data_IF_309627736902
#
_entry.id   IF_309627736902
#
_cell.length_a   1.000
_cell.length_b   1.000
_cell.length_c   1.000
_cell.angle_alpha   90.00
_cell.angle_beta   90.00
_cell.angle_gamma   90.00
#
_symmetry.space_group_name_H-M   'P 1'
#
loop_
_entity.id
_entity.type
_entity.pdbx_description
1 polymer ?
#
# COMPACT_ATOMS: atom_id res chain seq x y z
N UNK A 1 1.94 11.94 14.98
CA UNK A 1 2.18 10.00 14.51
C UNK A 1 3.99 10.02 14.50
N UNK A 2 4.27 9.00 13.95
CA UNK A 2 6.01 9.18 13.52
C UNK A 2 5.69 8.47 12.02
N UNK A 3 6.03 9.02 11.10
CA UNK A 3 6.21 8.52 10.09
C UNK A 3 7.76 7.85 9.65
N UNK A 4 7.58 6.79 9.27
CA UNK A 4 9.03 6.35 8.40
C UNK A 4 9.01 6.09 7.36
N UNK A 5 9.76 6.07 6.57
CA UNK A 5 9.87 6.37 4.97
C UNK A 5 10.89 5.38 4.81
N UNK A 6 10.65 4.50 4.01
CA UNK A 6 11.74 3.45 3.64
C UNK A 6 11.97 3.07 1.82
N UNK A 7 12.88 2.50 1.36
CA UNK A 7 13.09 2.18 0.02
C UNK A 7 13.29 0.49 -0.21
N UNK A 8 11.59 -0.08 -0.75
CA UNK A 8 11.60 -1.40 -0.12
C UNK A 8 12.84 -1.69 -1.14
N UNK A 9 13.22 -1.59 -2.31
CA UNK A 9 14.71 -2.58 -2.75
C UNK A 9 16.12 -2.11 -2.06
N UNK A 10 16.42 -1.15 -1.45
CA UNK A 10 17.34 -0.59 -0.37
C UNK A 10 17.48 -1.60 0.31
N UNK A 11 16.00 -1.98 1.34
CA UNK A 11 15.74 -2.76 2.37
C UNK A 11 15.84 -4.37 1.89
N UNK A 12 15.57 -4.05 1.11
CA UNK A 12 15.75 -6.26 0.48
C UNK A 12 14.58 -6.74 0.42
N UNK A 13 13.33 -5.89 0.46
CA UNK A 13 11.98 -6.38 0.24
C UNK A 13 11.74 -7.02 -1.29
N UNK A 14 12.09 -6.38 -1.75
CA UNK A 14 12.07 -6.76 -3.39
C UNK A 14 12.96 -6.19 -4.30
N UNK A 15 13.05 -6.49 -5.62
CA UNK A 15 14.04 -6.19 -6.32
C UNK A 15 13.37 -4.85 -7.48
N UNK A 16 14.31 -4.02 -7.93
CA UNK A 16 13.27 -3.24 -9.16
C UNK A 16 12.29 -4.02 -9.87
N UNK A 17 13.04 -5.00 -10.48
CA UNK A 17 12.51 -6.36 -11.34
C UNK A 17 11.11 -6.90 -10.76
N UNK A 18 11.20 -6.96 -10.09
CA UNK A 18 9.90 -7.48 -9.15
C UNK A 18 8.79 -6.36 -8.73
N UNK A 19 8.99 -5.40 -8.65
CA UNK A 19 7.99 -4.17 -8.42
C UNK A 19 7.40 -3.63 -9.98
N UNK A 20 8.36 -3.36 -11.11
CA UNK A 20 8.35 -3.03 -11.87
C UNK A 20 6.83 -4.48 -13.06
N UNK A 21 7.32 -5.51 -12.67
CA UNK A 21 6.84 -6.95 -12.88
C UNK A 21 5.02 -6.65 -12.03
N UNK A 22 5.22 -6.60 -10.90
CA UNK A 22 4.21 -5.95 -10.15
C UNK A 22 3.22 -5.09 -10.46
N UNK A 23 4.04 -4.03 -10.60
CA UNK A 23 3.00 -3.33 -11.17
C UNK A 23 2.66 -3.29 -12.70
N UNK A 24 3.24 -3.43 -13.34
CA UNK A 24 2.66 -4.16 -14.78
C UNK A 24 1.21 -5.09 -14.15
N UNK A 25 1.66 -6.13 -13.62
CA UNK A 25 0.27 -7.05 -13.02
C UNK A 25 -0.60 -6.17 -12.60
N UNK A 26 -0.94 -5.05 -11.70
CA UNK A 26 -1.43 -4.65 -10.55
C UNK A 26 -2.13 -4.01 -11.83
N UNK A 27 -1.67 -2.84 -13.13
CA UNK A 27 -2.25 -2.24 -14.22
C UNK A 27 -3.25 -3.28 -14.96
N UNK A 28 -3.05 -4.83 -15.22
CA UNK A 28 -3.71 -5.30 -15.84
C UNK A 28 -4.71 -6.24 -14.45
N UNK A 29 -5.41 -5.25 -13.55
CA UNK A 29 -6.33 -5.74 -13.01
C UNK A 29 -7.90 -5.71 -13.41
N UNK A 30 -8.51 -6.97 -13.10
CA UNK A 30 -10.06 -6.69 -13.91
C UNK A 30 -11.07 -6.27 -12.47
N UNK A 31 -9.93 -5.60 -11.68
CA UNK A 31 -11.12 -5.66 -9.99
C UNK A 31 -11.44 -4.19 -10.39
N UNK A 32 -10.08 -2.91 -11.31
CA UNK A 32 -10.33 -1.35 -11.18
C UNK A 32 -11.79 -0.78 -11.44
N UNK A 33 -12.39 0.03 -10.37
CA UNK A 33 -14.17 0.71 -10.52
C UNK A 33 -12.93 1.99 -10.25
N UNK A 34 -13.97 2.96 -10.53
CA UNK A 34 -13.87 4.29 -10.19
C UNK A 34 -14.20 4.77 -8.80
N UNK A 35 -14.01 5.03 -7.61
CA UNK A 35 -14.09 6.05 -7.21
C UNK A 35 -13.98 7.27 -7.16
N UNK A 36 -15.14 7.63 -7.22
CA UNK A 36 -15.36 9.43 -7.16
C UNK A 36 -15.88 10.29 -6.02
N UNK A 37 -15.10 10.92 -5.34
CA UNK A 37 -15.45 12.07 -4.77
C UNK A 37 -15.68 13.34 -4.95
N UNK A 38 -16.89 14.37 -4.00
CA UNK A 38 -16.84 15.43 -4.54
C UNK A 38 -15.95 16.28 -4.66
N UNK A 39 -14.53 15.50 -4.57
CA UNK A 39 -13.54 16.79 -4.50
C UNK A 39 -12.17 15.59 -5.30
N UNK A 40 -12.20 14.70 -5.65
CA UNK A 40 -11.27 14.02 -6.20
C UNK A 40 -11.82 12.45 -6.50
N UNK A 41 -11.22 12.04 -7.42
CA UNK A 41 -11.03 11.07 -8.64
C UNK A 41 -10.49 9.80 -8.08
N UNK A 42 -10.29 8.81 -8.18
CA UNK A 42 -9.54 7.50 -8.62
C UNK A 42 -9.88 6.20 -9.05
N UNK A 43 -8.92 5.21 -9.70
CA UNK A 43 -9.61 4.03 -9.81
C UNK A 43 -8.84 2.98 -8.20
N UNK A 44 -9.70 2.43 -8.11
CA UNK A 44 -9.76 1.55 -6.71
C UNK A 44 -9.91 -0.37 -6.77
N UNK A 45 -9.22 -1.12 -6.83
CA UNK A 45 -9.40 -2.03 -6.81
C UNK A 45 -9.44 -3.18 -5.46
N UNK A 46 -11.09 -3.52 -5.44
CA UNK A 46 -10.80 -3.75 -4.25
C UNK A 46 -10.48 -3.56 -2.84
N UNK A 47 -11.25 -4.25 -1.48
CA UNK A 47 -10.47 -4.30 -0.44
C UNK A 47 -10.49 -5.97 0.07
N UNK A 48 -9.06 -5.87 -0.45
CA UNK A 48 -8.57 -7.82 -0.41
C UNK A 48 -8.71 -7.38 1.54
N UNK A 49 -9.57 -8.09 2.20
CA UNK A 49 -9.76 -8.46 3.72
C UNK A 49 -8.79 -9.39 4.07
N UNK A 50 -8.25 -9.12 5.03
CA UNK A 50 -7.50 -10.61 5.77
C UNK A 50 -8.43 -10.98 7.08
N UNK A 51 -9.84 -10.64 7.33
CA UNK A 51 -10.55 -10.78 8.30
C UNK A 51 -9.50 -11.66 9.35
N UNK A 52 -8.28 -10.80 10.33
CA UNK A 52 -7.27 -11.37 10.95
C UNK A 52 -7.05 -12.28 10.75
N UNK A 53 -6.74 -13.20 9.38
CA UNK A 53 -5.88 -13.66 9.25
C UNK A 53 -4.72 -13.58 7.94
N UNK A 54 -3.37 -13.48 8.69
CA UNK A 54 -2.38 -13.25 8.21
C UNK A 54 -1.92 -13.90 6.47
N UNK A 55 -2.40 -15.15 7.10
CA UNK A 55 -1.54 -15.87 6.04
C UNK A 55 -2.96 -16.36 4.67
N UNK A 56 -3.82 -15.54 5.09
CA UNK A 56 -5.19 -15.37 3.74
C UNK A 56 -4.48 -15.40 2.19
N UNK A 57 -4.40 -15.90 1.45
CA UNK A 57 -4.10 -15.37 0.44
C UNK A 57 -5.08 -14.71 -0.41
N UNK A 58 -3.93 -13.36 -0.80
CA UNK A 58 -5.14 -12.51 -1.76
C UNK A 58 -5.82 -12.70 -2.84
N UNK A 59 -7.21 -12.79 -3.64
CA UNK A 59 -7.93 -12.79 -4.45
C UNK A 59 -7.04 -13.12 -5.48
N UNK A 60 -7.72 -14.18 -6.31
CA UNK A 60 -7.17 -15.16 -7.50
C UNK A 60 -6.22 -13.71 -8.55
N UNK A 61 -6.98 -12.94 -9.16
CA UNK A 61 -6.30 -11.67 -9.85
C UNK A 61 -5.16 -10.57 -9.02
N UNK A 62 -4.84 -10.64 -7.77
CA UNK A 62 -3.41 -10.28 -6.97
C UNK A 62 -2.88 -11.31 -6.61
N UNK A 63 -2.59 -12.46 -7.18
CA UNK A 63 -1.92 -13.80 -5.83
C UNK A 63 -0.55 -13.60 -6.40
N UNK A 64 -0.13 -13.05 -7.44
CA UNK A 64 0.83 -12.43 -8.24
C UNK A 64 1.79 -11.60 -6.70
N UNK A 65 0.79 -10.95 -6.02
CA UNK A 65 1.61 -10.08 -5.30
C UNK A 65 1.55 -10.22 -3.42
N UNK A 66 1.39 -11.41 -3.85
CA UNK A 66 1.32 -12.09 -2.47
C UNK A 66 2.56 -12.05 -1.40
N UNK A 67 3.36 -12.44 -2.48
CA UNK A 67 4.77 -12.86 -1.63
C UNK A 67 5.12 -10.95 -1.33
N UNK A 68 4.87 -10.25 -1.95
CA UNK A 68 5.23 -8.91 -1.64
C UNK A 68 4.60 -8.10 -0.36
N UNK A 69 2.93 -8.86 -0.39
CA UNK A 69 2.69 -8.14 0.84
C UNK A 69 3.06 -9.02 2.03
N UNK A 70 3.27 -10.22 2.19
CA UNK A 70 4.27 -10.56 3.44
C UNK A 70 5.36 -10.27 3.36
N UNK A 71 6.23 -9.71 2.39
CA UNK A 71 7.38 -9.29 2.97
C UNK A 71 6.99 -7.77 3.65
N UNK A 72 6.15 -7.53 2.92
CA UNK A 72 5.73 -5.34 4.16
C UNK A 72 5.32 -5.94 4.93
N UNK A 73 4.38 -6.73 5.13
CA UNK A 73 3.82 -7.29 6.45
C UNK A 73 4.81 -7.49 7.55
N UNK A 74 5.79 -8.39 7.54
CA UNK A 74 6.84 -8.46 8.09
C UNK A 74 8.23 -7.39 8.22
N UNK A 75 8.11 -6.74 7.15
CA UNK A 75 8.98 -5.18 7.62
C UNK A 75 7.92 -4.22 8.51
N UNK A 76 6.66 -4.47 8.21
CA UNK A 76 5.87 -3.69 9.44
C UNK A 76 5.83 -4.31 11.18
N UNK A 77 6.11 -5.63 10.66
CA UNK A 77 5.90 -6.12 12.11
C UNK A 77 7.66 -5.81 12.65
N UNK A 78 9.11 -5.41 12.11
CA UNK A 78 10.15 -5.36 12.64
C UNK A 78 9.68 -4.02 13.08
N UNK A 79 9.20 -2.92 12.47
CA UNK A 79 9.17 -1.96 13.19
C UNK A 79 8.65 -1.57 14.75
N UNK A 80 7.73 -3.04 14.98
CA UNK A 80 7.12 -2.66 16.12
C UNK A 80 7.24 -3.89 16.93
N UNK A 81 8.47 -4.15 16.93
CA UNK A 81 9.34 -5.31 18.22
C UNK A 81 8.71 -5.51 19.10
N UNK A 82 7.64 -6.46 19.57
CA UNK A 82 6.81 -6.85 20.59
C UNK A 82 5.23 -6.77 20.46
N UNK A 83 4.63 -5.84 19.35
CA UNK A 83 3.51 -5.96 19.04
C UNK A 83 3.23 -6.81 17.86
N UNK A 84 1.82 -7.47 18.64
CA UNK A 84 1.41 -8.19 16.79
C UNK A 84 0.86 -7.17 16.11
N UNK A 85 1.40 -7.53 14.55
CA UNK A 85 0.70 -6.99 13.77
C UNK A 85 -0.28 -7.80 12.85
N UNK A 86 -2.26 -6.76 13.09
CA UNK A 86 -3.33 -7.67 12.56
C UNK A 86 -3.65 -7.23 11.20
N UNK A 87 -3.06 -7.58 10.30
CA UNK A 87 -3.54 -6.83 9.04
C UNK A 87 -4.90 -7.19 8.99
N UNK A 88 -5.86 -5.78 8.19
CA UNK A 88 -7.09 -5.80 7.86
C UNK A 88 -7.62 -6.10 6.86
N UNK A 89 -6.66 -5.02 5.87
CA UNK A 89 -6.51 -4.81 4.45
C UNK A 89 -5.66 -4.28 3.80
N UNK A 90 -5.56 -4.90 2.51
CA UNK A 90 -4.81 -4.28 1.54
C UNK A 90 -5.90 -3.76 0.52
N UNK A 91 -5.51 -2.68 -0.19
CA UNK A 91 -6.43 -1.62 -1.11
C UNK A 91 -5.28 -0.97 -1.72
N UNK A 92 -5.94 -0.92 -3.25
CA UNK A 92 -5.02 -0.54 -3.92
C UNK A 92 -5.69 0.53 -4.67
N UNK A 93 -4.72 1.89 -4.99
CA UNK A 93 -5.55 2.84 -6.20
C UNK A 93 -4.44 2.99 -7.02
N UNK A 94 -4.58 3.35 -7.83
CA UNK A 94 -4.41 3.83 -9.00
C UNK A 94 -4.93 5.15 -9.44
N UNK A 95 -3.51 5.84 -9.66
CA UNK A 95 -4.02 7.24 -10.06
C UNK A 95 -3.55 7.51 -11.46
N UNK A 96 -4.15 7.66 -12.43
CA UNK A 96 -4.04 7.93 -13.81
C UNK A 96 -3.23 9.11 -14.13
N UNK A 97 -3.71 10.65 -13.79
CA UNK A 97 -2.75 11.30 -14.35
C UNK A 97 -2.44 12.48 -12.71
N UNK A 98 -1.94 13.84 -13.30
CA UNK A 98 -1.88 14.79 -11.93
C UNK A 98 -2.76 15.07 -11.41
N UNK A 99 -4.75 14.87 -11.28
CA UNK A 99 -5.45 15.76 -11.12
C UNK A 99 -6.52 14.68 -10.13
N UNK A 100 -6.06 13.16 -10.32
CA UNK A 100 -6.41 12.42 -9.52
C UNK A 100 -5.89 12.53 -7.88
N UNK A 101 -6.34 12.10 -7.02
CA UNK A 101 -6.05 12.33 -5.73
C UNK A 101 -7.42 11.23 -4.81
N UNK A 102 -6.65 11.83 -3.40
CA UNK A 102 -7.39 10.90 -2.34
C UNK A 102 -7.93 11.91 -1.56
N UNK A 103 -9.04 12.89 -1.15
CA UNK A 103 -9.49 13.08 0.11
C UNK A 103 -8.73 13.03 1.21
N UNK A 104 -8.40 14.13 1.77
CA UNK A 104 -8.07 14.54 3.53
C UNK A 104 -8.94 13.36 4.35
N UNK A 105 -8.28 11.59 4.75
CA UNK A 105 -9.25 10.98 5.83
C UNK A 105 -7.91 10.71 6.82
N UNK A 106 -9.33 10.22 8.09
CA UNK A 106 -8.13 10.00 9.00
C UNK A 106 -7.95 7.97 9.37
N UNK A 107 -8.25 7.12 9.89
CA UNK A 107 -7.91 5.37 10.25
C UNK A 107 -7.43 5.76 11.90
N UNK A 108 -7.99 4.89 12.12
CA UNK A 108 -8.02 4.36 13.54
C UNK A 108 -7.07 3.09 13.27
N UNK A 109 -6.13 3.40 13.00
CA UNK A 109 -5.28 1.91 12.52
C UNK A 109 -3.55 2.53 11.88
N UNK A 110 -3.04 1.12 12.07
CA UNK A 110 -1.65 1.75 11.28
C UNK A 110 -1.36 1.37 9.81
N UNK A 111 -0.84 2.38 9.34
CA UNK A 111 -1.13 2.16 7.51
C UNK A 111 0.38 2.12 7.34
N UNK A 112 0.26 0.68 6.32
CA UNK A 112 1.99 0.81 5.31
C UNK A 112 1.20 1.12 3.82
N UNK A 113 1.99 2.11 3.25
CA UNK A 113 1.93 2.65 2.10
C UNK A 113 3.33 2.39 0.88
N UNK A 114 2.63 1.55 0.42
CA UNK A 114 4.35 1.11 -1.09
C UNK A 114 3.92 2.15 -2.13
N UNK A 115 4.32 2.77 -3.00
CA UNK A 115 3.66 3.73 -4.09
C UNK A 115 4.71 2.90 -5.19
N UNK A 116 3.95 2.94 -6.42
CA UNK A 116 4.88 2.29 -7.29
C UNK A 116 4.29 3.35 -8.67
N UNK A 117 5.32 3.54 -10.06
CA UNK A 117 4.79 4.59 -10.85
C UNK A 117 5.78 5.51 -10.29
N UNK A 118 4.69 6.36 -11.26
CA UNK A 118 4.82 8.14 -11.22
C UNK A 118 4.97 8.79 -9.61
N UNK A 119 5.81 10.00 -9.25
CA UNK A 119 6.16 10.75 -8.00
C UNK A 119 4.65 11.11 -7.76
N UNK A 120 4.62 11.22 -6.40
CA UNK A 120 3.28 11.71 -6.22
C UNK A 120 3.88 12.30 -4.37
N UNK A 121 2.95 13.34 -4.15
CA UNK A 121 2.81 13.84 -2.79
C UNK A 121 2.08 13.19 -1.41
N UNK A 122 2.17 12.38 -0.67
CA UNK A 122 1.35 12.31 0.56
C UNK A 122 1.30 13.47 1.54
N UNK A 123 0.25 13.47 1.99
CA UNK A 123 0.00 14.55 3.06
C UNK A 123 -0.64 13.82 4.57
N UNK A 124 0.59 14.08 5.33
CA UNK A 124 0.28 13.16 6.89
C UNK A 124 0.51 14.27 7.82
N UNK A 125 -0.41 14.46 8.43
CA UNK A 125 -0.57 15.84 9.86
C UNK A 125 -0.24 17.32 9.27
N UNK A 126 -0.48 17.68 7.63
CA UNK A 126 0.33 18.47 7.26
C UNK A 126 1.40 18.39 6.61
N UNK A 127 2.24 17.46 6.90
CA UNK A 127 3.37 17.61 6.17
C UNK A 127 3.37 16.60 4.55
N UNK A 128 4.24 17.19 3.96
CA UNK A 128 4.24 16.52 2.61
C UNK A 128 5.09 15.77 2.31
N UNK A 129 5.06 14.45 1.92
CA UNK A 129 6.29 13.79 2.13
C UNK A 129 6.09 13.10 0.14
N UNK A 130 7.35 13.37 0.09
CA UNK A 130 7.50 12.40 -1.63
C UNK A 130 7.64 11.21 -1.71
N UNK A 131 6.80 10.49 -2.03
CA UNK A 131 6.90 8.69 -2.41
C UNK A 131 7.10 9.21 -3.94
N UNK A 132 8.39 8.17 -3.87
CA UNK A 132 9.42 8.10 -5.16
C UNK A 132 9.19 6.75 -5.72
N UNK A 133 9.37 6.56 -6.85
CA UNK A 133 9.45 4.78 -7.54
C UNK A 133 10.89 4.56 -7.46
N UNK A 134 11.39 3.36 -7.29
CA UNK A 134 12.52 2.88 -7.45
C UNK A 134 12.70 2.90 -8.30
N UNK A 135 14.38 3.78 -8.39
CA UNK A 135 15.14 4.01 -9.85
C UNK A 135 14.72 4.97 -10.64
N UNK A 136 13.60 5.65 -10.88
CA UNK A 136 13.03 7.00 -11.20
C UNK A 136 12.83 6.98 -12.37
N UNK A 137 12.21 5.56 -12.86
CA UNK A 137 11.18 5.45 -13.76
C UNK A 137 10.37 5.79 -14.09
N UNK A 138 10.50 7.27 -15.25
CA UNK A 138 8.86 7.55 -14.68
C UNK A 138 8.09 7.10 -15.37
N UNK A 139 7.03 6.20 -14.98
CA UNK A 139 5.68 5.68 -15.18
C UNK A 139 4.43 6.61 -15.32
N UNK A 140 3.58 7.06 -16.23
CA UNK A 140 2.73 8.17 -16.06
C UNK A 140 1.54 7.75 -14.82
N UNK A 141 1.31 6.86 -14.67
CA UNK A 141 0.64 6.32 -13.71
C UNK A 141 0.94 5.79 -12.85
N UNK A 142 0.32 6.30 -10.97
CA UNK A 142 1.13 6.27 -9.74
C UNK A 142 0.00 5.25 -9.46
N UNK A 143 0.56 3.79 -8.43
CA UNK A 143 -0.47 3.42 -7.85
C UNK A 143 0.05 3.04 -6.24
N UNK A 144 -0.65 2.98 -5.50
CA UNK A 144 -0.72 3.01 -3.71
C UNK A 144 -0.87 1.52 -3.74
N UNK A 145 -0.44 0.78 -3.02
CA UNK A 145 -0.60 -0.37 -2.43
C UNK A 145 -0.82 -0.20 -0.90
N UNK A 146 -2.18 -0.07 0.19
CA UNK A 146 -1.85 0.48 1.24
C UNK A 146 -2.65 -0.91 2.18
N UNK A 147 -1.66 -0.85 3.13
CA UNK A 147 -2.23 -2.21 3.79
C UNK A 147 -2.27 -1.37 5.23
N UNK A 148 -3.68 -2.00 5.37
CA UNK A 148 -3.76 -1.59 6.87
C UNK A 148 -3.69 -2.56 8.44
N UNK A 149 -3.48 -2.17 9.54
CA UNK A 149 -3.18 -3.28 10.37
C UNK A 149 -3.56 -2.47 11.76
N UNK A 150 -3.99 -3.04 12.84
CA UNK A 150 -4.60 -2.95 14.43
C UNK A 150 -2.97 -3.49 15.29
N UNK A 151 -2.50 -2.56 16.20
CA UNK A 151 -2.38 -3.33 17.37
C UNK A 151 -2.70 -4.49 18.25
N UNK A 152 -2.69 -5.73 18.18
CA UNK A 152 -3.14 -6.52 18.82
C UNK A 152 -3.17 -6.10 20.42
N UNK A 153 -4.17 -5.77 20.97
CA UNK A 153 -4.42 -6.18 22.42
C UNK A 153 -4.11 -7.54 23.02
N UNK A 154 -2.61 -7.99 23.29
CA UNK A 154 -3.12 -8.95 24.43
C UNK A 154 -3.53 -9.04 25.43
N UNK A 155 -4.64 -9.73 25.55
CA UNK A 155 -5.56 -10.00 27.08
C UNK A 155 -4.56 -9.69 28.13
N UNK A 156 -5.17 -8.30 29.05
CA UNK A 156 -4.25 -8.09 30.16
C UNK A 156 -4.28 -9.54 30.83
N UNK A 157 -2.78 -10.01 31.42
CA UNK A 157 -2.96 -11.68 32.68
C UNK A 157 -3.70 -11.23 33.12
#
# INVERSE_FOLDING_TARGET
>A
MVVQVFNATQEGLATTAELDEAFANFLESPGWRELQTRTARRLCDGSYTFDGDCSKPPPPHLSFAGNLIQKLLGRLESDHAGHAVVPMQAFLCLYEDGQDACPNHVHDCRQLTLSLGAERFVAVEGEKILMRPVDGHAMPHTMGLVLWSRPRFLPKP
#
